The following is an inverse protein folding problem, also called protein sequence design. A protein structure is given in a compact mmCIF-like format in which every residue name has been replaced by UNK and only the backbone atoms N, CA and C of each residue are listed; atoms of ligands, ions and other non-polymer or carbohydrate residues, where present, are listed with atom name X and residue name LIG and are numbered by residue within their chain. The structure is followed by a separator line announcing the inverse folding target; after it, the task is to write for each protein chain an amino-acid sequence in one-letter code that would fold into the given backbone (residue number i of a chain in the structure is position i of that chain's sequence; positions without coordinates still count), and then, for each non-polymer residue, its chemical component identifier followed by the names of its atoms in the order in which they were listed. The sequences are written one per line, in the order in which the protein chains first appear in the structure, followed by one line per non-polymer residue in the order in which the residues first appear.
data_IF_194371206355
#
_entry.id   IF_194371206355
#
_cell.length_a   1.000
_cell.length_b   1.000
_cell.length_c   1.000
_cell.angle_alpha   90.00
_cell.angle_beta   90.00
_cell.angle_gamma   90.00
#
_symmetry.space_group_name_H-M   'P 1'
#
loop_
_entity.id
_entity.type
_entity.pdbx_description
1 polymer ?
#
# COMPACT_ATOMS: atom_id res chain seq x y z
N UNK A 1 -12.80 -19.70 -4.15
CA UNK A 1 -12.30 -19.56 -2.96
C UNK A 1 -11.77 -20.84 -2.50
N UNK A 2 -9.79 -20.85 -3.17
CA UNK A 2 -9.28 -21.87 -2.99
C UNK A 2 -8.26 -21.39 -1.76
N UNK A 3 -8.30 -21.17 -1.00
CA UNK A 3 -6.71 -21.13 0.41
C UNK A 3 -5.92 -22.54 -0.01
N UNK A 4 -4.77 -21.86 -0.52
CA UNK A 4 -4.03 -23.60 -0.36
C UNK A 4 -3.43 -23.48 0.47
N UNK A 5 -3.76 -24.65 0.89
CA UNK A 5 -3.44 -25.54 2.44
C UNK A 5 -2.20 -25.90 2.50
N UNK A 6 -1.21 -25.36 2.01
CA UNK A 6 -0.19 -26.00 2.38
C UNK A 6 1.53 -24.71 2.20
N UNK A 7 1.07 -23.71 2.63
CA UNK A 7 1.40 -22.36 2.87
C UNK A 7 1.95 -21.87 4.27
N UNK A 8 0.66 -22.60 5.07
CA UNK A 8 0.80 -22.36 6.66
C UNK A 8 2.04 -22.67 6.95
N UNK A 9 2.88 -21.83 7.47
CA UNK A 9 3.94 -22.33 8.42
C UNK A 9 3.08 -21.75 9.64
N UNK A 10 3.55 -22.84 11.12
CA UNK A 10 2.63 -22.70 12.12
C UNK A 10 2.53 -21.31 12.88
N UNK A 11 0.87 -21.00 12.49
CA UNK A 11 0.46 -19.85 13.64
C UNK A 11 1.17 -18.70 13.52
N UNK A 12 1.14 -17.98 12.46
CA UNK A 12 1.11 -16.41 12.36
C UNK A 12 -0.08 -15.61 11.63
N UNK A 13 -0.72 -14.67 12.31
CA UNK A 13 -1.40 -13.84 11.44
C UNK A 13 -0.92 -13.64 10.71
N UNK A 14 -1.99 -13.97 9.47
CA UNK A 14 -1.90 -13.96 7.72
C UNK A 14 -2.28 -12.63 7.47
N UNK A 15 -2.77 -11.61 8.32
CA UNK A 15 -3.62 -10.07 8.00
C UNK A 15 -2.48 -8.85 8.32
N UNK A 16 -1.30 -9.39 9.06
CA UNK A 16 0.01 -8.36 9.21
C UNK A 16 0.89 -8.90 7.76
N UNK A 17 1.00 -7.13 7.39
CA UNK A 17 2.39 -7.07 5.90
C UNK A 17 3.05 -6.10 6.35
N UNK A 18 4.32 -5.59 5.79
CA UNK A 18 5.08 -4.67 6.00
C UNK A 18 5.66 -4.24 4.70
N UNK A 19 6.10 -2.92 4.32
CA UNK A 19 6.43 -2.36 3.35
C UNK A 19 6.86 -0.99 3.71
N UNK A 20 7.65 -0.64 2.47
CA UNK A 20 8.53 0.80 2.65
C UNK A 20 8.04 1.53 0.90
N UNK A 21 8.26 3.49 1.71
CA UNK A 21 7.55 3.84 0.44
C UNK A 21 8.53 4.72 -0.62
N UNK A 22 8.14 5.29 -1.60
CA UNK A 22 9.45 6.19 -2.62
C UNK A 22 10.38 6.64 -1.65
N UNK A 23 10.02 7.15 -0.36
CA UNK A 23 10.69 7.83 0.58
C UNK A 23 12.49 7.05 0.73
N UNK A 24 12.11 5.63 0.65
CA UNK A 24 13.73 4.61 1.18
C UNK A 24 14.12 4.76 0.10
N UNK A 25 15.29 4.98 0.23
CA UNK A 25 16.52 5.23 -0.73
C UNK A 25 17.52 4.11 -0.79
N UNK A 26 17.72 3.11 -0.09
CA UNK A 26 18.70 2.39 0.39
C UNK A 26 17.76 0.86 -0.36
N UNK A 27 17.92 0.20 -1.72
CA UNK A 27 17.75 -0.88 -2.28
C UNK A 27 18.43 -1.80 -1.29
N UNK A 28 19.44 -1.97 -1.22
CA UNK A 28 20.26 -3.46 -0.22
C UNK A 28 19.44 -3.17 1.42
N UNK A 29 18.54 -2.01 1.92
CA UNK A 29 18.72 -2.39 2.92
C UNK A 29 16.95 -2.40 3.34
N UNK A 30 16.67 -2.11 1.97
CA UNK A 30 15.25 -2.85 1.97
C UNK A 30 14.60 -4.32 1.51
N UNK A 31 16.04 -4.92 1.02
CA UNK A 31 15.84 -6.39 0.27
C UNK A 31 16.22 -6.95 1.93
N UNK A 32 17.34 -6.58 2.47
CA UNK A 32 17.42 -7.25 3.90
C UNK A 32 16.16 -7.11 4.75
N UNK A 33 15.16 -6.00 4.74
CA UNK A 33 13.93 -5.40 5.83
C UNK A 33 12.78 -6.37 5.20
N UNK A 34 12.85 -6.59 3.73
CA UNK A 34 12.03 -7.94 3.22
C UNK A 34 12.12 -9.35 3.43
N UNK A 35 13.17 -9.96 3.93
CA UNK A 35 13.86 -11.19 4.51
C UNK A 35 13.55 -11.04 6.21
N UNK A 36 13.88 -9.90 6.49
CA UNK A 36 13.70 -9.95 8.29
C UNK A 36 12.10 -9.75 8.78
N UNK A 37 11.45 -9.10 7.32
CA UNK A 37 9.95 -9.31 7.52
C UNK A 37 9.56 -11.01 7.42
N UNK A 38 9.78 -11.33 6.65
CA UNK A 38 10.12 -12.85 6.23
C UNK A 38 9.95 -13.83 7.72
N UNK A 39 11.48 -14.10 8.10
CA UNK A 39 11.80 -14.42 9.49
C UNK A 39 10.82 -14.23 10.64
N UNK A 40 10.71 -13.21 10.47
CA UNK A 40 9.46 -12.50 12.05
C UNK A 40 8.08 -13.27 11.44
N UNK A 41 7.70 -13.32 10.40
CA UNK A 41 6.44 -14.16 10.11
C UNK A 41 5.32 -12.93 9.34
N UNK A 42 5.43 -11.76 8.92
CA UNK A 42 4.91 -10.86 8.08
C UNK A 42 3.94 -11.76 6.88
N UNK A 43 3.15 -11.60 6.60
CA UNK A 43 2.33 -12.34 5.80
C UNK A 43 3.04 -11.89 3.78
N UNK A 44 3.19 -10.42 3.84
CA UNK A 44 3.91 -9.70 2.95
C UNK A 44 4.81 -8.28 2.96
N UNK A 45 5.08 -7.95 1.92
CA UNK A 45 6.03 -6.85 2.01
C UNK A 45 5.93 -6.19 0.49
N UNK A 46 5.93 -4.58 0.72
CA UNK A 46 5.25 -4.21 -0.25
C UNK A 46 6.48 -3.12 -0.43
N UNK A 47 6.43 -2.83 -1.41
CA UNK A 47 7.64 -1.71 -1.97
C UNK A 47 6.66 -0.76 -2.83
N UNK A 48 6.46 0.69 -2.90
CA UNK A 48 6.00 1.62 -4.08
C UNK A 48 7.64 2.08 -4.54
N UNK A 49 6.45 2.66 -6.01
CA UNK A 49 7.54 3.56 -6.84
C UNK A 49 6.89 5.03 -6.83
N UNK A 50 8.50 5.63 -6.83
CA UNK A 50 8.27 7.14 -7.04
C UNK A 50 9.20 7.51 -7.65
N UNK A 51 10.36 8.23 -6.78
CA UNK A 51 11.92 8.66 -7.86
C UNK A 51 12.81 8.01 -7.30
N UNK A 52 13.19 6.94 -6.36
CA UNK A 52 14.40 6.65 -6.05
C UNK A 52 14.32 5.17 -6.76
N UNK A 53 13.78 4.08 -6.61
CA UNK A 53 13.35 2.81 -6.63
C UNK A 53 12.78 1.84 -8.22
N UNK A 54 13.11 1.25 -8.60
CA UNK A 54 12.01 0.68 -9.90
C UNK A 54 12.05 -0.25 -9.15
N UNK A 55 10.24 -0.11 -8.72
CA UNK A 55 9.90 -1.44 -7.95
C UNK A 55 9.53 -2.46 -8.40
N UNK A 56 9.69 -2.67 -9.82
CA UNK A 56 9.63 -4.04 -10.93
C UNK A 56 11.11 -4.98 -10.33
N UNK A 57 12.30 -3.99 -10.53
CA UNK A 57 13.19 -4.54 -10.60
C UNK A 57 13.80 -4.88 -9.00
N UNK A 58 13.25 -3.89 -7.88
CA UNK A 58 13.63 -3.99 -6.22
C UNK A 58 12.40 -5.46 -6.08
N UNK A 59 11.33 -5.59 -6.25
CA UNK A 59 10.87 -7.04 -6.17
C UNK A 59 11.18 -8.23 -6.58
N UNK A 60 12.03 -8.04 -7.66
CA UNK A 60 12.65 -9.58 -7.87
C UNK A 60 13.62 -9.86 -7.75
N UNK A 61 14.52 -8.89 -7.18
CA UNK A 61 15.71 -9.10 -6.06
C UNK A 61 15.28 -9.61 -5.14
N UNK A 62 14.23 -8.77 -4.00
CA UNK A 62 13.43 -9.64 -3.04
C UNK A 62 13.11 -11.19 -3.04
N UNK A 63 12.21 -10.75 -4.40
CA UNK A 63 11.78 -12.33 -4.72
C UNK A 63 12.66 -13.37 -4.89
N UNK A 64 13.88 -12.97 -5.01
CA UNK A 64 15.30 -13.86 -5.46
C UNK A 64 15.91 -14.67 -3.98
N UNK A 65 15.11 -13.80 -2.64
CA UNK A 65 16.27 -13.95 -1.43
C UNK A 65 14.76 -14.41 -0.84
N UNK A 66 13.72 -14.71 -0.60
CA UNK A 66 12.40 -14.75 -0.12
C UNK A 66 12.51 -15.72 -0.36
N UNK A 67 11.30 -16.89 -0.08
CA UNK A 67 10.23 -17.94 0.19
C UNK A 67 9.08 -18.08 0.26
N UNK A 68 8.38 -17.42 1.05
CA UNK A 68 7.37 -17.53 1.93
C UNK A 68 6.51 -16.69 1.72
N UNK A 69 7.15 -15.34 2.20
CA UNK A 69 6.39 -14.08 2.30
C UNK A 69 5.65 -13.62 0.84
N UNK A 70 4.70 -13.00 0.85
CA UNK A 70 3.89 -12.48 -0.45
C UNK A 70 4.72 -11.41 -0.71
N UNK A 71 4.48 -11.40 -2.12
CA UNK A 71 4.89 -9.43 -2.43
C UNK A 71 3.97 -8.59 -3.46
N UNK A 72 4.82 -7.42 -3.30
CA UNK A 72 3.55 -6.68 -3.23
C UNK A 72 3.83 -5.65 -4.05
N UNK A 73 3.72 -4.89 -5.30
CA UNK A 73 3.91 -3.20 -5.22
C UNK A 73 2.70 -2.36 -4.41
N UNK A 74 3.19 -2.02 -4.14
CA UNK A 74 2.45 -0.63 -3.08
C UNK A 74 2.76 0.83 -3.14
N UNK A 75 3.01 1.14 -4.63
CA UNK A 75 2.10 0.86 -5.37
C UNK A 75 2.96 1.02 -6.87
N UNK A 76 2.63 0.52 -8.21
CA UNK A 76 3.42 1.37 -9.20
C UNK A 76 2.36 2.07 -9.76
N UNK A 77 2.48 3.65 -10.46
CA UNK A 77 1.95 4.46 -10.48
C UNK A 77 1.46 3.84 -12.04
N UNK A 78 -0.09 4.12 -12.95
CA UNK A 78 -0.21 3.96 -13.78
C UNK A 78 0.09 4.78 -14.64
N UNK A 79 0.94 5.50 -14.97
CA UNK A 79 1.67 6.54 -15.69
C UNK A 79 3.04 6.62 -16.15
N UNK A 80 3.67 5.52 -15.41
CA UNK A 80 5.08 5.47 -15.50
C UNK A 80 5.31 4.28 -16.85
N UNK A 81 4.45 3.27 -17.16
CA UNK A 81 4.46 2.08 -17.86
C UNK A 81 3.11 1.99 -18.81
N UNK A 82 3.41 1.10 -19.99
CA UNK A 82 2.09 1.02 -20.78
C UNK A 82 1.49 -0.28 -20.08
N UNK A 83 0.39 -0.02 -19.89
CA UNK A 83 -0.82 -1.54 -19.34
C UNK A 83 -0.02 -2.94 -19.88
N UNK A 84 0.40 -2.75 -20.94
CA UNK A 84 1.15 -4.25 -21.99
C UNK A 84 2.61 -4.47 -20.62
N UNK A 85 3.19 -3.53 -20.36
CA UNK A 85 4.23 -3.51 -19.90
C UNK A 85 3.93 -3.57 -18.50
N UNK A 86 3.35 -3.07 -17.84
CA UNK A 86 2.70 -3.53 -16.40
C UNK A 86 2.18 -5.05 -16.25
N UNK A 87 1.47 -5.30 -17.49
CA UNK A 87 1.35 -6.53 -16.81
C UNK A 87 2.34 -7.61 -17.44
N UNK A 88 3.08 -7.65 -18.00
CA UNK A 88 4.10 -8.76 -18.62
C UNK A 88 5.32 -8.45 -17.49
N UNK A 89 4.95 -7.43 -16.37
CA UNK A 89 6.02 -6.97 -15.51
C UNK A 89 5.38 -7.84 -14.13
N UNK A 90 4.33 -8.01 -13.99
CA UNK A 90 2.95 -8.54 -13.28
C UNK A 90 3.19 -10.06 -13.63
N UNK A 91 3.25 -10.55 -14.93
CA UNK A 91 3.36 -11.88 -15.09
C UNK A 91 4.91 -12.19 -14.81
N UNK A 92 6.15 -11.88 -14.96
CA UNK A 92 7.30 -11.79 -14.30
C UNK A 92 7.79 -12.13 -13.18
N UNK A 93 7.16 -11.32 -12.43
CA UNK A 93 7.05 -11.05 -10.59
C UNK A 93 6.39 -12.61 -10.45
N UNK A 94 5.42 -12.44 -10.89
CA UNK A 94 4.40 -13.82 -10.58
C UNK A 94 5.08 -15.21 -10.41
N UNK A 95 5.96 -15.32 -11.64
CA UNK A 95 6.89 -16.58 -11.81
C UNK A 95 8.04 -15.99 -10.85
N UNK A 96 8.62 -15.47 -10.56
CA UNK A 96 10.28 -14.93 -10.24
C UNK A 96 9.89 -15.14 -8.68
N UNK A 97 8.29 -14.89 -7.86
CA UNK A 97 8.16 -15.44 -7.11
C UNK A 97 7.34 -16.44 -6.34
N UNK A 98 7.12 -17.79 -7.47
CA UNK A 98 6.78 -18.76 -7.65
C UNK A 98 5.20 -18.57 -7.17
N UNK A 99 4.40 -17.61 -7.92
CA UNK A 99 2.68 -17.42 -7.41
C UNK A 99 2.32 -16.66 -5.91
N UNK A 100 3.59 -15.73 -5.63
CA UNK A 100 3.36 -15.06 -4.34
C UNK A 100 2.94 -13.51 -4.56
N UNK A 101 3.16 -13.18 -5.49
CA UNK A 101 2.73 -11.67 -6.35
C UNK A 101 1.29 -11.05 -6.41
N UNK A 102 0.93 -10.00 -6.12
CA UNK A 102 0.29 -9.08 -6.01
C UNK A 102 0.60 -7.83 -6.96
N UNK A 103 -0.53 -7.13 -7.65
CA UNK A 103 0.12 -6.30 -8.44
C UNK A 103 -0.94 -4.76 -7.91
N UNK A 104 0.05 -3.99 -7.26
CA UNK A 104 -0.71 -2.65 -6.49
C UNK A 104 -0.52 -1.39 -7.45
N UNK A 105 -1.47 -1.19 -7.96
CA UNK A 105 -1.82 0.58 -9.13
C UNK A 105 -2.46 1.50 -7.70
N UNK A 106 -1.38 2.95 -8.74
CA UNK A 106 -2.52 3.49 -8.13
C UNK A 106 -2.30 4.93 -9.07
N UNK A 107 -2.25 6.13 -8.69
CA UNK A 107 -2.74 7.29 -9.64
C UNK A 107 -1.20 8.38 -9.48
N UNK A 108 -0.65 8.05 -8.40
CA UNK A 108 0.88 8.76 -8.26
C UNK A 108 0.30 10.25 -7.97
N UNK A 109 1.23 10.78 -7.78
CA UNK A 109 0.65 12.25 -7.91
C UNK A 109 0.98 13.51 -8.67
N UNK A 110 0.91 14.75 -8.63
CA UNK A 110 1.12 15.42 -10.35
C UNK A 110 2.38 15.93 -9.65
N UNK A 111 3.47 16.23 -9.05
CA UNK A 111 4.28 16.59 -8.90
C UNK A 111 5.25 15.45 -9.07
N UNK A 112 4.77 13.55 -9.23
CA UNK A 112 5.69 12.49 -9.76
C UNK A 112 5.72 12.36 -11.16
N UNK A 113 3.99 12.91 -11.73
CA UNK A 113 3.79 12.64 -13.45
C UNK A 113 4.22 13.69 -13.86
N UNK A 114 4.52 15.39 -13.68
CA UNK A 114 5.10 16.15 -14.30
C UNK A 114 6.48 15.77 -14.20
N UNK A 115 6.52 16.44 -13.13
CA UNK A 115 8.19 16.94 -12.54
C UNK A 115 9.26 15.46 -12.88
N UNK A 116 9.04 14.48 -12.69
CA UNK A 116 10.02 13.12 -12.90
C UNK A 116 9.56 12.81 -14.73
N UNK A 117 8.14 12.09 -14.63
CA UNK A 117 7.94 11.71 -15.84
C UNK A 117 7.28 12.78 -17.53
N UNK A 118 7.38 13.47 -17.12
CA UNK A 118 6.93 14.83 -18.14
C UNK A 118 6.11 14.16 -18.64
N UNK A 119 4.87 13.66 -18.27
CA UNK A 119 3.85 13.35 -18.17
C UNK A 119 2.58 14.68 -17.84
N UNK A 120 1.45 14.81 -18.69
CA UNK A 120 0.01 15.99 -18.43
C UNK A 120 -0.31 14.79 -17.48
N UNK A 121 -0.70 15.66 -15.72
CA UNK A 121 -1.61 15.12 -14.81
C UNK A 121 -3.04 15.81 -15.30
N UNK A 122 -3.69 14.67 -16.35
CA UNK A 122 -5.12 14.61 -16.64
C UNK A 122 -5.58 13.47 -15.89
N UNK A 123 -7.60 13.50 -15.75
CA UNK A 123 -8.18 12.33 -15.83
C UNK A 123 -7.66 11.35 -15.10
N UNK A 124 -7.11 11.63 -13.87
CA UNK A 124 -6.58 10.27 -13.19
C UNK A 124 -7.29 9.26 -12.95
N UNK A 125 -8.22 9.21 -12.98
CA UNK A 125 -9.40 8.63 -12.22
C UNK A 125 -9.89 7.64 -13.96
N UNK A 126 -9.78 8.05 -15.06
CA UNK A 126 -9.88 7.65 -16.21
C UNK A 126 -8.59 6.80 -16.89
N UNK A 127 -7.57 7.47 -16.25
CA UNK A 127 -6.77 6.39 -16.57
C UNK A 127 -6.46 5.40 -15.87
N UNK A 128 -6.49 5.58 -14.26
CA UNK A 128 -6.41 3.66 -13.62
C UNK A 128 -7.55 3.27 -14.36
N UNK A 129 -8.32 3.80 -14.37
CA UNK A 129 -9.64 2.58 -15.07
C UNK A 129 -9.13 2.22 -16.17
N UNK A 130 -8.93 2.70 -17.40
CA UNK A 130 -8.46 1.83 -18.71
C UNK A 130 -7.16 1.16 -18.55
N UNK A 131 -6.29 1.72 -17.41
CA UNK A 131 -5.24 0.87 -16.86
C UNK A 131 -5.68 -0.39 -16.16
N UNK A 132 -6.29 -0.26 -15.34
CA UNK A 132 -6.70 -1.71 -14.71
C UNK A 132 -7.34 -2.54 -15.48
N UNK A 133 -8.46 -2.01 -16.49
CA UNK A 133 -9.10 -3.46 -17.41
C UNK A 133 -8.33 -3.38 -18.40
N UNK A 134 -7.36 -2.87 -18.71
CA UNK A 134 -6.01 -3.14 -19.98
C UNK A 134 -5.39 -4.60 -19.45
N UNK A 135 -4.66 -3.93 -17.97
CA UNK A 135 -4.04 -4.98 -17.73
C UNK A 135 -4.87 -6.22 -17.30
N UNK A 136 -5.69 -6.09 -16.69
CA UNK A 136 -6.38 -6.88 -16.04
C UNK A 136 -6.72 -8.13 -17.46
N UNK A 137 -7.36 -7.30 -18.86
CA UNK A 137 -7.72 -8.25 -19.73
C UNK A 137 -6.51 -8.79 -20.44
N UNK A 138 -5.20 -8.50 -20.46
CA UNK A 138 -4.00 -9.44 -20.93
C UNK A 138 -3.68 -10.20 -20.00
N UNK A 139 -3.89 -9.92 -18.51
CA UNK A 139 -3.17 -11.11 -17.44
C UNK A 139 -4.26 -12.53 -17.56
N UNK A 140 -5.31 -12.25 -18.31
CA UNK A 140 -6.50 -13.27 -18.47
C UNK A 140 -6.34 -13.47 -19.26
N UNK A 141 -4.88 -13.30 -20.51
CA UNK A 141 -5.06 -13.86 -21.65
C UNK A 141 -5.55 -13.09 -22.93
N UNK A 142 -6.50 -11.65 -22.90
CA UNK A 142 -7.35 -11.01 -23.87
C UNK A 142 -6.07 -10.62 -24.66
N UNK A 143 -6.62 -9.86 -25.78
CA UNK A 143 -5.71 -9.00 -26.71
C UNK A 143 -5.83 -7.60 -25.96
N UNK A 144 -5.01 -6.99 -25.94
CA UNK A 144 -4.66 -5.23 -25.62
C UNK A 144 -6.22 -4.67 -26.20
N UNK A 145 -6.90 -3.79 -25.13
CA UNK A 145 -8.06 -3.19 -26.00
C UNK A 145 -7.29 -2.17 -26.69
N UNK A 146 -7.32 -1.95 -28.08
CA UNK A 146 -7.46 -0.25 -28.93
C UNK A 146 -8.26 0.85 -29.44
N UNK A 147 -8.35 1.73 -29.30
CA UNK A 147 -9.11 2.18 -29.81
C UNK A 147 -8.52 3.01 -31.18
N UNK A 148 -8.46 2.15 -32.05
CA UNK A 148 -8.53 1.83 -33.30
C UNK A 148 -8.23 0.81 -34.22
N UNK A 149 -8.95 0.87 -35.32
CA UNK A 149 -8.86 -0.31 -36.13
C UNK A 149 -7.64 -1.02 -37.08
N UNK A 150 -6.99 0.29 -37.53
CA UNK A 150 -5.99 -0.19 -38.21
C UNK A 150 -4.64 -1.29 -37.72
N UNK A 151 -5.10 -1.42 -36.76
CA UNK A 151 -3.76 -1.87 -36.01
C UNK A 151 -3.99 -3.72 -35.23
N UNK A 152 -3.96 -4.63 -35.43
CA UNK A 152 -3.79 -5.82 -35.10
C UNK A 152 -3.96 -5.79 -33.07
N UNK A 153 -4.67 -6.45 -32.77
CA UNK A 153 -4.22 -5.88 -31.29
C UNK A 153 -3.65 -7.46 -30.84
N UNK A 154 -2.84 -7.24 -29.63
CA UNK A 154 -1.67 -8.43 -29.40
C UNK A 154 -1.98 -8.79 -28.07
N UNK A 155 -1.29 -9.96 -28.10
CA UNK A 155 -1.78 -10.61 -26.21
C UNK A 155 -0.17 -10.95 -25.77
N UNK A 156 -0.54 -11.28 -24.38
CA UNK A 156 1.02 -12.01 -24.09
C UNK A 156 1.38 -13.18 -24.66
N UNK A 157 2.73 -13.28 -24.63
CA UNK A 157 2.91 -14.30 -25.45
C UNK A 157 3.09 -15.43 -24.06
N UNK A 158 3.39 -14.96 -22.85
CA UNK A 158 3.27 -16.07 -21.92
C UNK A 158 2.56 -15.09 -20.52
N UNK A 159 1.53 -16.36 -20.35
CA UNK A 159 0.24 -15.92 -19.43
C UNK A 159 0.93 -16.22 -18.31
N UNK A 160 0.33 -15.50 -16.85
CA UNK A 160 1.02 -16.16 -15.57
C UNK A 160 0.50 -17.22 -15.06
N UNK A 161 1.05 -17.74 -14.33
CA UNK A 161 0.66 -18.93 -13.28
C UNK A 161 0.09 -18.58 -12.57
N UNK A 162 -1.56 -19.06 -12.84
CA UNK A 162 -2.61 -19.02 -11.57
C UNK A 162 -3.08 -17.39 -11.63
N UNK A 163 -3.78 -17.10 -10.93
CA UNK A 163 -4.17 -15.42 -10.93
C UNK A 163 -3.57 -14.40 -10.37
N UNK A 164 -3.15 -13.26 -10.19
CA UNK A 164 -2.73 -11.84 -10.34
C UNK A 164 -3.22 -11.58 -9.51
N UNK A 165 -3.46 -10.87 -7.92
CA UNK A 165 -4.43 -10.03 -7.33
C UNK A 165 -4.15 -8.54 -8.36
N UNK A 166 -5.38 -7.62 -8.20
CA UNK A 166 -5.09 -6.61 -8.15
C UNK A 166 -5.40 -5.88 -7.07
N UNK A 167 -4.48 -5.06 -6.90
CA UNK A 167 -4.81 -4.27 -5.87
C UNK A 167 -4.66 -2.62 -6.41
N UNK A 168 -5.69 -1.60 -5.27
CA UNK A 168 -5.85 -0.34 -6.24
C UNK A 168 -5.80 0.71 -4.79
N UNK A 169 -4.64 1.43 -4.64
CA UNK A 169 -4.56 2.52 -3.74
C UNK A 169 -5.02 3.75 -4.61
N UNK A 170 -6.56 3.84 -3.51
CA UNK A 170 -7.60 5.08 -3.71
C UNK A 170 -8.05 5.85 -2.47
N UNK A 171 -8.41 6.93 -2.55
CA UNK A 171 -8.21 8.09 -1.36
C UNK A 171 -9.40 8.37 -1.59
N UNK A 172 -9.90 9.43 -3.00
CA UNK A 172 -10.68 9.87 -3.30
C UNK A 172 -11.81 8.79 -3.55
N UNK A 173 -13.53 9.35 -3.12
CA UNK A 173 -14.43 8.79 -2.40
C UNK A 173 -15.11 7.62 -4.08
N UNK A 174 -14.72 9.17 -5.41
CA UNK A 174 -14.99 8.09 -6.79
C UNK A 174 -14.16 6.91 -7.20
N UNK A 175 -12.21 7.54 -6.42
CA UNK A 175 -11.42 6.20 -7.21
C UNK A 175 -11.36 5.18 -5.89
N UNK A 176 -12.05 5.32 -4.34
CA UNK A 176 -12.85 3.59 -4.47
C UNK A 176 -13.60 2.90 -4.31
N UNK A 177 -14.59 3.81 -5.20
CA UNK A 177 -15.86 2.94 -5.65
C UNK A 177 -15.06 2.61 -7.01
N UNK A 178 -13.90 2.81 -7.36
CA UNK A 178 -13.23 1.91 -8.96
C UNK A 178 -12.57 1.11 -7.97
N UNK A 179 -11.94 1.02 -7.01
CA UNK A 179 -11.33 0.04 -6.51
C UNK A 179 -12.87 -0.95 -6.31
N UNK A 180 -13.53 -0.94 -5.96
CA UNK A 180 -14.69 -1.68 -5.60
C UNK A 180 -15.25 -2.10 -7.02
N UNK A 181 -15.40 -1.65 -8.04
CA UNK A 181 -15.20 -2.05 -9.58
C UNK A 181 -14.64 -3.23 -9.67
N UNK A 182 -13.46 -2.94 -9.75
CA UNK A 182 -12.02 -3.27 -10.54
C UNK A 182 -11.14 -3.72 -9.91
N UNK A 183 -10.45 -3.54 -8.59
CA UNK A 183 -9.33 -4.44 -8.05
C UNK A 183 -10.01 -5.41 -7.39
N UNK A 184 -9.06 -6.38 -7.23
CA UNK A 184 -9.20 -7.25 -6.08
C UNK A 184 -9.46 -6.90 -4.71
N UNK A 185 -8.43 -5.69 -4.42
CA UNK A 185 -8.19 -5.79 -2.87
C UNK A 185 -7.91 -3.45 -3.18
N UNK A 186 -8.33 -3.51 -1.78
CA UNK A 186 -7.85 -1.90 -1.62
C UNK A 186 -6.77 -1.06 -1.11
N UNK A 187 -5.91 -0.32 -0.89
CA UNK A 187 -5.10 -0.10 -0.35
C UNK A 187 -5.36 1.08 -0.22
N UNK A 188 -5.86 1.61 1.19
CA UNK A 188 -6.10 3.12 1.86
C UNK A 188 -4.52 2.88 2.60
N UNK A 189 -4.06 4.68 1.86
CA UNK A 189 -2.70 4.86 2.95
C UNK A 189 -3.11 6.70 3.39
N UNK A 190 -3.03 6.68 4.64
CA UNK A 190 -3.23 7.99 5.41
C UNK A 190 -4.79 8.49 5.38
N UNK A 191 -5.52 7.34 5.44
CA UNK A 191 -7.30 6.97 5.43
C UNK A 191 -7.52 7.05 7.04
N UNK A 192 -7.85 7.89 7.05
CA UNK A 192 -8.68 7.83 8.86
C UNK A 192 -9.32 6.14 9.35
N UNK A 193 -8.62 5.75 10.45
CA UNK A 193 -9.31 4.46 10.61
C UNK A 193 -10.74 4.99 11.08
N UNK A 194 -11.01 6.00 11.95
CA UNK A 194 -12.22 5.88 12.80
C UNK A 194 -13.38 6.00 10.89
N UNK A 195 -12.85 6.15 10.23
CA UNK A 195 -13.63 6.24 8.59
C UNK A 195 -13.73 4.84 7.89
N UNK A 196 -13.03 3.84 8.29
CA UNK A 196 -13.21 2.74 7.41
C UNK A 196 -14.48 2.22 6.99
N UNK A 197 -15.20 2.30 8.33
CA UNK A 197 -16.82 1.81 7.96
C UNK A 197 -17.56 2.50 6.61
N UNK A 198 -16.95 4.08 6.15
CA UNK A 198 -17.15 4.73 5.29
C UNK A 198 -16.55 4.14 3.90
N UNK A 199 -15.14 3.95 3.70
CA UNK A 199 -14.68 3.07 2.91
C UNK A 199 -15.62 2.06 2.56
N UNK A 200 -15.60 1.21 3.31
CA UNK A 200 -16.46 0.06 3.04
C UNK A 200 -17.85 0.48 2.64
N UNK A 201 -18.50 1.24 2.39
CA UNK A 201 -19.68 1.69 1.77
C UNK A 201 -19.44 2.09 0.65
N UNK A 202 -18.62 2.67 0.21
CA UNK A 202 -18.03 3.48 -1.22
C UNK A 202 -17.51 1.80 -1.94
N UNK A 203 -16.63 1.19 -1.15
CA UNK A 203 -16.58 0.14 -2.18
C UNK A 203 -18.05 -0.75 -2.18
N UNK A 204 -18.79 -0.83 -1.63
CA UNK A 204 -20.08 -1.81 -1.61
C UNK A 204 -20.45 -0.90 -3.21
N UNK A 205 -20.87 0.36 -3.14
CA UNK A 205 -21.62 1.04 -4.05
C UNK A 205 -20.78 0.70 -5.56
N UNK A 206 -18.91 0.33 -5.53
CA UNK A 206 -18.68 0.14 -7.09
C UNK A 206 -19.01 -1.70 -7.28
N UNK A 207 -18.65 -2.15 -5.84
CA UNK A 207 -19.24 -4.00 -6.54
C UNK A 207 -20.59 -3.70 -6.44
N UNK A 208 -21.57 -3.69 -6.34
CA UNK A 208 -22.79 -3.42 -7.00
C UNK A 208 -23.35 -2.69 -8.26
N UNK A 209 -22.28 -1.96 -9.12
CA UNK A 209 -21.97 -1.22 -10.28
C UNK A 209 -21.80 -2.18 -11.44
N UNK A 210 -20.38 -3.34 -10.69
CA UNK A 210 -20.04 -4.04 -11.66
C UNK A 210 -20.81 -5.85 -11.28
N UNK A 211 -21.74 -5.71 -10.32
CA UNK A 211 -21.95 -6.99 -10.29
C UNK A 211 -21.37 -7.77 -9.90
N UNK A 212 -19.93 -7.24 -8.86
CA UNK A 212 -19.26 -7.91 -8.68
C UNK A 212 -19.56 -9.57 -7.62
N UNK A 213 -18.44 -10.75 -8.06
CA UNK A 213 -19.09 -12.06 -7.80
C UNK A 213 -18.29 -12.38 -6.52
N UNK A 214 -17.64 -11.14 -5.77
CA UNK A 214 -16.73 -11.69 -4.53
C UNK A 214 -16.62 -9.84 -3.81
N UNK A 215 -16.09 -9.38 -2.58
CA UNK A 215 -16.40 -8.67 -1.83
C UNK A 215 -14.41 -7.93 -2.21
N UNK A 216 -14.33 -6.93 -2.84
CA UNK A 216 -13.14 -6.23 -2.53
C UNK A 216 -12.68 -6.06 -1.04
N UNK A 217 -11.28 -6.81 -1.02
CA UNK A 217 -10.67 -6.82 0.58
C UNK A 217 -9.98 -5.52 0.62
N UNK A 218 -10.08 -5.05 2.14
CA UNK A 218 -9.33 -3.70 2.46
C UNK A 218 -7.52 -4.51 3.26
N UNK A 219 -7.42 -3.94 2.58
CA UNK A 219 -5.40 -4.26 3.30
C UNK A 219 -5.08 -2.66 3.34
N UNK A 220 -5.39 -2.24 5.05
CA UNK A 220 -4.78 -0.74 5.28
C UNK A 220 -3.72 -0.66 5.35
N UNK A 221 -2.92 0.26 3.92
CA UNK A 221 -1.16 0.86 4.34
C UNK A 221 -1.35 1.73 5.16
N UNK A 222 -0.85 1.64 6.43
CA UNK A 222 -0.51 2.72 7.53
C UNK A 222 0.89 2.51 7.64
N UNK A 223 0.88 4.01 7.85
CA UNK A 223 2.22 4.17 8.44
C UNK A 223 2.71 3.93 9.47
N UNK A 224 3.56 3.16 10.08
CA UNK A 224 4.14 2.68 11.26
C UNK A 224 5.34 3.74 12.17
N UNK A 225 4.58 4.52 13.17
CA UNK A 225 5.00 5.17 13.77
C UNK A 225 5.15 4.78 15.52
N UNK A 226 5.79 4.01 15.44
CA UNK A 226 6.10 3.25 17.39
C UNK A 226 7.87 3.72 17.46
N UNK A 227 7.77 3.83 18.37
CA UNK A 227 9.18 4.08 19.12
C UNK A 227 9.57 3.40 20.34
N UNK A 228 10.37 3.49 21.20
CA UNK A 228 11.57 3.35 22.64
C UNK A 228 10.56 3.91 23.39
N UNK A 229 10.18 5.24 23.19
CA UNK A 229 9.60 6.04 24.04
C UNK A 229 8.40 7.24 23.46
N UNK A 230 7.62 7.69 24.04
CA UNK A 230 6.44 8.62 23.91
C UNK A 230 7.00 9.72 22.65
N UNK A 231 8.62 10.42 22.67
CA UNK A 231 8.79 11.36 22.32
C UNK A 231 9.48 10.81 20.78
N UNK A 232 10.56 9.89 20.74
CA UNK A 232 10.33 8.84 19.47
C UNK A 232 8.94 8.62 18.59
N UNK A 233 8.02 8.05 19.58
CA UNK A 233 6.87 8.07 18.16
C UNK A 233 6.21 9.12 18.07
N UNK A 234 6.05 10.47 18.39
CA UNK A 234 5.65 11.61 18.20
C UNK A 234 6.36 12.14 17.07
N UNK A 235 7.56 11.84 17.03
CA UNK A 235 8.91 12.63 16.00
C UNK A 235 8.28 11.63 14.65
N UNK A 236 8.44 10.36 14.83
CA UNK A 236 8.31 9.21 13.47
C UNK A 236 6.41 10.29 13.00
N UNK A 237 5.56 10.14 13.88
CA UNK A 237 4.19 10.90 13.59
C UNK A 237 4.28 11.82 12.37
N UNK A 238 5.07 12.87 13.23
CA UNK A 238 5.39 14.40 12.44
C UNK A 238 6.27 13.85 11.46
N UNK A 239 7.06 13.22 11.27
CA UNK A 239 7.78 13.32 10.02
C UNK A 239 6.58 12.52 8.73
N UNK A 240 5.79 11.47 8.93
CA UNK A 240 5.03 10.63 8.25
C UNK A 240 4.01 12.31 7.71
N UNK A 241 3.44 12.87 8.73
CA UNK A 241 2.66 13.69 8.31
C UNK A 241 2.93 14.96 7.69
N UNK A 242 3.97 15.36 8.23
CA UNK A 242 4.70 16.79 7.35
C UNK A 242 4.57 15.64 5.88
N UNK A 243 5.60 15.33 5.92
CA UNK A 243 6.34 14.82 4.43
C UNK A 243 4.84 14.60 3.74
N UNK A 244 3.79 14.43 3.91
CA UNK A 244 3.00 13.69 2.85
C UNK A 244 1.40 14.80 2.60
N UNK A 245 1.48 15.56 3.42
CA UNK A 245 0.62 17.12 4.07
C UNK A 245 1.53 18.09 2.88
N UNK A 246 2.97 17.80 2.76
CA UNK A 246 3.71 18.76 2.57
C UNK A 246 4.63 18.73 0.85
N UNK A 247 4.53 17.43 0.48
CA UNK A 247 5.47 17.08 -0.21
C UNK A 247 4.52 16.46 -1.73
N UNK A 248 3.79 15.53 -1.44
CA UNK A 248 2.50 14.55 -2.25
C UNK A 248 1.67 14.65 -2.89
N UNK A 249 1.79 16.55 -2.77
CA UNK A 249 0.13 17.16 -3.61
C UNK A 249 -0.39 17.56 -3.03
N UNK A 250 -1.73 18.07 -3.22
CA UNK A 250 -2.97 18.66 -2.97
C UNK A 250 -3.93 17.65 -2.22
N UNK A 251 -3.64 16.29 -2.71
CA UNK A 251 -4.90 15.35 -2.70
C UNK A 251 -5.19 15.09 -0.91
N UNK A 252 -4.05 14.56 -0.12
CA UNK A 252 -3.72 14.17 1.13
C UNK A 252 -4.09 15.50 2.13
N UNK A 253 -3.85 16.73 2.05
CA UNK A 253 -4.26 17.81 3.16
C UNK A 253 -5.62 17.91 3.17
N UNK A 254 -6.33 17.79 1.43
CA UNK A 254 -7.59 18.08 1.46
C UNK A 254 -8.70 17.13 2.22
N UNK A 255 -8.32 15.49 1.35
CA UNK A 255 -8.81 14.14 2.20
C UNK A 255 -8.95 14.29 4.12
N UNK A 256 -7.81 14.67 4.40
CA UNK A 256 -7.41 14.75 5.68
C UNK A 256 -8.71 15.69 6.11
N UNK A 257 -8.37 17.39 5.77
CA UNK A 257 -9.02 18.52 6.34
C UNK A 257 -10.34 18.30 5.77
N UNK A 258 -11.17 18.30 4.44
CA UNK A 258 -12.32 18.22 4.24
C UNK A 258 -13.44 16.97 3.93
N UNK A 259 -12.71 16.15 3.91
CA UNK A 259 -13.54 14.86 3.82
C UNK A 259 -13.87 13.83 5.40
N UNK A 260 -12.21 13.85 6.05
CA UNK A 260 -12.07 13.05 7.14
C UNK A 260 -12.75 14.25 8.41
N UNK A 261 -12.44 15.95 8.16
CA UNK A 261 -13.16 16.60 9.49
C UNK A 261 -11.80 16.96 10.30
N UNK A 262 -10.39 16.95 9.67
CA UNK A 262 -9.30 17.20 10.50
C UNK A 262 -8.86 18.87 10.47
N UNK A 263 -9.71 19.41 9.64
CA UNK A 263 -9.10 20.86 9.36
C UNK A 263 -8.55 21.84 10.72
N UNK A 264 -8.79 21.56 11.50
CA UNK A 264 -7.97 22.38 13.06
C UNK A 264 -6.44 21.69 13.09
N UNK A 265 -6.40 20.57 13.10
CA UNK A 265 -5.59 19.51 13.01
C UNK A 265 -4.33 19.59 12.21
N UNK A 266 -4.69 19.62 11.19
CA UNK A 266 -3.97 19.64 9.41
C UNK A 266 -3.71 21.10 10.35
N UNK A 267 -4.31 22.45 9.98
CA UNK A 267 -3.79 23.66 9.98
C UNK A 267 -2.82 23.77 11.33
N UNK A 268 -2.60 23.19 12.59
CA UNK A 268 -2.33 23.52 14.07
C UNK A 268 -0.86 22.80 13.26
N UNK A 269 -0.70 21.37 12.35
CA UNK A 269 0.15 20.70 12.40
C UNK A 269 1.26 21.53 10.98
N UNK A 270 0.59 22.01 10.26
CA UNK A 270 1.26 22.98 8.67
C UNK A 270 1.58 24.46 9.22
N UNK A 271 1.35 25.09 10.52
CA UNK A 271 1.49 26.47 11.14
C UNK A 271 3.01 25.79 12.18
N UNK A 272 2.91 24.77 12.75
CA UNK A 272 4.05 24.29 13.59
C UNK A 272 5.17 23.70 12.91
N UNK A 273 4.79 23.73 11.50
CA UNK A 273 6.18 23.16 10.20
C UNK A 273 6.29 24.12 9.42
N UNK A 274 5.77 25.52 9.50
CA UNK A 274 6.06 26.45 8.53
C UNK A 274 7.65 27.14 8.16
N UNK A 275 8.08 26.69 9.63
CA UNK A 275 9.78 26.73 9.58
C UNK A 275 11.00 26.30 8.26
N UNK A 276 10.35 25.10 8.09
CA UNK A 276 10.93 23.89 7.49
C UNK A 276 11.85 23.56 8.49
N UNK A 277 11.91 23.58 9.76
CA UNK A 277 12.65 22.86 10.52
C UNK A 277 12.54 21.11 10.80
N UNK A 278 12.74 20.69 12.41
CA UNK A 278 13.10 19.11 12.49
C UNK A 278 11.10 19.49 12.47
N UNK A 279 10.56 18.06 11.73
CA UNK A 279 9.20 17.81 11.83
C UNK A 279 8.57 17.87 13.62
N UNK A 280 7.64 18.46 13.66
CA UNK A 280 6.87 18.71 15.23
C UNK A 280 5.70 18.38 15.10
N UNK A 281 5.13 17.70 15.87
CA UNK A 281 3.76 16.62 16.22
C UNK A 281 3.48 18.12 17.46
N UNK A 282 2.09 18.77 16.92
CA UNK A 282 1.51 19.88 17.63
C UNK A 282 0.47 18.80 19.04
N UNK A 283 0.20 18.98 19.65
CA UNK A 283 -0.83 18.48 20.75
C UNK A 283 -2.28 18.60 19.84
N UNK A 284 -2.33 19.73 19.13
CA UNK A 284 -3.41 19.79 18.71
C UNK A 284 -3.83 18.51 17.38
N UNK A 285 -2.82 18.26 16.86
CA UNK A 285 -2.91 17.42 15.95
C UNK A 285 -2.78 15.81 16.68
N UNK A 286 -2.52 15.79 17.59
CA UNK A 286 -2.94 14.50 17.54
C UNK A 286 -3.11 13.25 17.86
N UNK A 287 -4.40 14.11 18.01
CA UNK A 287 -5.81 12.51 17.34
C UNK A 287 -5.72 12.62 15.84
N UNK A 288 -5.58 13.33 15.21
CA UNK A 288 -4.88 12.95 13.45
C UNK A 288 -4.30 11.70 13.37
N UNK A 289 -2.78 12.25 13.82
CA UNK A 289 -1.92 11.41 13.98
C UNK A 289 -2.23 9.85 14.56
N UNK A 290 -2.80 9.42 16.19
CA UNK A 290 -2.94 8.76 16.06
C UNK A 290 -4.37 7.85 15.39
N UNK A 291 -4.76 8.67 14.61
CA UNK A 291 -6.18 7.61 13.36
C UNK A 291 -6.02 7.74 12.40
N UNK A 292 -4.54 8.16 11.81
CA UNK A 292 -4.20 7.63 10.11
C UNK A 292 -2.92 6.93 10.74
N UNK A 293 -1.76 7.01 11.94
CA UNK A 293 -1.22 5.69 11.94
C UNK A 293 -0.91 4.98 12.60
N UNK A 294 0.05 3.82 12.68
CA UNK A 294 0.31 3.08 14.09
C UNK A 294 1.09 3.41 14.64
N UNK A 295 0.58 4.18 15.76
CA UNK A 295 0.84 5.13 16.70
C UNK A 295 0.90 4.59 18.55
N UNK A 296 2.44 4.34 18.83
CA UNK A 296 2.50 3.91 20.41
C UNK A 296 4.11 3.39 20.55
N UNK A 297 4.36 3.36 21.73
CA UNK A 297 5.27 2.69 22.20
C UNK A 297 6.00 1.25 21.25
N UNK A 298 7.15 0.65 21.48
CA UNK A 298 7.17 -0.78 21.25
C UNK A 298 6.35 -1.66 21.61
N UNK A 299 5.81 -1.80 22.84
CA UNK A 299 5.11 -2.39 23.95
C UNK A 299 3.69 -2.25 23.58
N UNK A 300 3.24 -1.16 23.02
CA UNK A 300 2.11 -0.79 22.68
C UNK A 300 1.68 -1.06 21.19
N UNK A 301 2.58 -1.47 20.45
CA UNK A 301 2.53 -1.81 19.31
C UNK A 301 1.88 -2.96 18.80
N UNK A 302 1.69 -3.93 19.22
CA UNK A 302 0.82 -5.42 19.20
C UNK A 302 -0.94 -4.57 19.15
N UNK A 303 -1.74 -3.98 20.44
CA UNK A 303 -2.57 -2.87 20.44
C UNK A 303 -2.73 -2.38 19.14
N UNK A 304 -1.77 -1.42 18.90
CA UNK A 304 -1.98 -0.14 18.22
C UNK A 304 -2.50 -1.01 16.84
N UNK A 305 -1.96 -2.08 16.13
CA UNK A 305 -2.10 -3.10 14.84
C UNK A 305 -3.46 -3.51 15.30
N UNK A 306 -4.14 -4.12 16.28
CA UNK A 306 -4.78 -4.69 16.39
C UNK A 306 -6.16 -3.78 16.61
N UNK A 307 -6.15 -2.68 16.65
CA UNK A 307 -7.10 -1.54 16.39
C UNK A 307 -7.36 -1.29 14.58
N UNK A 308 -6.69 -1.13 14.27
CA UNK A 308 -7.13 -1.33 12.70
C UNK A 308 -7.71 -2.73 12.36
N UNK A 309 -7.35 -3.55 12.32
CA UNK A 309 -8.29 -4.84 12.06
C UNK A 309 -9.72 -4.88 12.76
N UNK A 310 -9.77 -4.41 14.07
CA UNK A 310 -10.86 -3.92 14.72
C UNK A 310 -12.28 -3.01 14.27
N UNK A 311 -11.40 -2.37 13.12
CA UNK A 311 -12.04 -1.01 12.93
C UNK A 311 -12.67 -1.46 11.52
N UNK A 312 -12.32 -2.72 10.52
CA UNK A 312 -12.92 -3.14 9.69
C UNK A 312 -11.93 -3.51 8.40
N UNK A 313 -10.60 -3.19 8.77
CA UNK A 313 -9.39 -3.75 8.19
C UNK A 313 -9.64 -5.23 7.83
N UNK A 314 -9.44 -5.76 6.88
CA UNK A 314 -9.08 -7.27 6.42
C UNK A 314 -8.09 -7.61 6.89
N UNK A 315 -6.88 -6.94 6.01
CA UNK A 315 -5.57 -7.04 6.55
C UNK A 315 -5.12 -5.60 6.88
N UNK A 316 -3.56 -5.53 7.24
CA UNK A 316 -2.92 -4.23 7.42
C UNK A 316 -1.58 -4.19 7.03
N UNK A 317 -1.28 -3.60 6.22
CA UNK A 317 0.46 -3.55 5.60
C UNK A 317 1.54 -2.23 6.30
N UNK A 318 2.14 -2.79 7.48
CA UNK A 318 3.23 -1.55 8.02
C UNK A 318 4.40 -0.70 7.16
N UNK A 319 3.55 0.25 6.96
CA UNK A 319 4.70 1.31 6.31
C UNK A 319 5.95 1.71 7.21
N UNK A 320 7.21 1.33 6.92
CA UNK A 320 8.35 1.57 7.64
C UNK A 320 8.66 3.03 7.25
N UNK A 321 8.74 3.52 8.36
CA UNK A 321 9.61 5.11 8.22
C UNK A 321 10.45 5.21 7.26
N UNK A 322 10.59 6.53 6.69
CA UNK A 322 11.92 6.74 6.06
C UNK A 322 12.87 7.99 7.16
N UNK A 323 14.00 7.17 6.66
CA UNK A 323 15.71 7.99 7.17
C UNK A 323 15.93 7.51 8.42
N UNK A 324 15.41 6.53 8.77
CA UNK A 324 15.84 5.89 9.65
C UNK A 324 16.69 5.10 9.49
N UNK A 325 18.04 4.68 10.27
CA UNK A 325 19.05 3.25 10.41
C UNK A 325 17.92 2.09 10.33
N UNK A 326 18.61 1.38 9.37
CA UNK A 326 18.17 -0.23 9.18
C UNK A 326 17.92 -0.61 10.43
N UNK A 327 18.75 -0.34 11.36
CA UNK A 327 18.74 -1.41 12.78
C UNK A 327 17.26 -0.87 13.45
N UNK A 328 17.04 0.26 13.60
CA UNK A 328 15.68 0.59 14.41
C UNK A 328 14.84 0.44 13.41
N UNK A 329 14.53 0.32 12.36
CA UNK A 329 13.64 -0.18 11.73
C UNK A 329 13.31 -1.78 11.75
N UNK A 330 14.22 -2.41 11.87
CA UNK A 330 14.37 -3.77 12.39
C UNK A 330 14.11 -4.09 13.50
N UNK A 331 14.21 -2.84 14.63
CA UNK A 331 13.73 -3.42 16.07
C UNK A 331 11.95 -2.62 16.06
N UNK A 332 11.26 -1.80 15.30
CA UNK A 332 10.43 -1.87 14.69
C UNK A 332 9.44 -2.90 13.86
N UNK A 333 10.16 -3.36 13.36
CA UNK A 333 9.22 -5.14 12.83
C UNK A 333 9.39 -5.59 13.53
N UNK A 334 10.69 -5.87 14.45
CA UNK A 334 10.41 -7.22 15.87
C UNK A 334 9.00 -6.36 16.83
N UNK A 335 9.00 -5.11 16.76
CA UNK A 335 8.02 -5.39 18.19
C UNK A 335 6.82 -5.19 17.46
N UNK A 336 6.23 -4.87 16.30
CA UNK A 336 5.17 -5.17 15.35
C UNK A 336 4.85 -6.07 14.87
N UNK A 337 5.69 -7.08 15.10
CA UNK A 337 5.37 -8.48 14.44
C UNK A 337 4.47 -9.48 14.73
N UNK A 338 3.61 -9.89 13.92
CA UNK A 338 2.49 -10.85 14.53
C UNK A 338 2.76 -11.75 15.35
N UNK A 339 1.38 -11.71 16.07
CA UNK A 339 1.73 -12.96 17.41
C UNK A 339 1.30 -14.23 16.74
N UNK A 340 2.74 -14.96 17.16
CA UNK A 340 2.19 -16.58 16.56
C UNK A 340 0.36 -17.03 16.96
N UNK A 341 -0.47 -17.16 15.72
CA UNK A 341 -1.67 -17.76 16.40
C UNK A 341 -1.42 -18.58 17.05
N UNK A 342 -2.25 -19.29 18.07
CA UNK A 342 -2.73 -20.11 19.11
C UNK A 342 -2.89 -21.09 18.39
N UNK A 343 -2.20 -22.12 19.17
CA UNK A 343 -1.93 -23.72 18.49
C UNK A 343 -3.60 -23.99 18.55
N UNK A 344 -4.34 -24.72 17.25
CA UNK A 344 -5.36 -25.06 17.12
C UNK A 344 -5.89 -26.18 18.33
N UNK A 345 -7.15 -25.47 19.09
CA UNK A 345 -6.98 -26.35 20.31
C UNK A 345 -7.26 -28.08 19.56
N UNK A 346 -6.12 -29.09 20.82
CA UNK A 346 -6.63 -29.88 20.19
C UNK A 346 -7.96 -30.87 20.54
N UNK A 347 -8.60 -31.65 19.69
CA UNK A 347 -9.89 -31.68 19.41
C UNK A 347 -9.67 -32.86 19.46
#
# INVERSE_FOLDING_TARGET
MATNPDTDGPGRDARVGAGVTPFQTDAEATIRLAVASEELGYARFGSAEGWTQDAVVLMTQIAGVTSHIGLATTVLPVWSRSPAAIAMAAAGLQRASDGRFALGLGASSPPLVEGLHGLTWERPLVRMRTTLQAVRTLLDGGRVPLDRDDVRPLRLGALPEGRIPIQLAALAPSSVRLAGELADQWLPFLWARSRLPDGRTLLLEGEDRAEASSPTGVIASVPLAIGPDEAATRQIAAAWLVAYLTRMGPLYPRMLRDYFGYAPEVDALLAANADGGPPRLPSEAERLARDVTVMGTYDEAPDAVRRWLEAGADAIDLVLPFGLPEAQLREMLEAAAPAAAPAPAAG
#
